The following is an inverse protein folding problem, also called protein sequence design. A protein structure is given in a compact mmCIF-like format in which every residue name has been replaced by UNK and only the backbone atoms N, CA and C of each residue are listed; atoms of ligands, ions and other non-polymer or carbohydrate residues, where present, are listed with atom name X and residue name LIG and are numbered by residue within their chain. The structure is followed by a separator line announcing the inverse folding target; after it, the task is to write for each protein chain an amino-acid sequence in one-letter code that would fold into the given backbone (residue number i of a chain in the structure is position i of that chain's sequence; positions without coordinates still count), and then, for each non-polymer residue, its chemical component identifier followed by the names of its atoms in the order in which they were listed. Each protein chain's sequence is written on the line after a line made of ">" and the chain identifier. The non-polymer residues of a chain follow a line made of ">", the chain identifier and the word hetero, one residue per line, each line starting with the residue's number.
data_IF_922078504423
#
_entry.id   IF_922078504423
#
_cell.length_a   1.000
_cell.length_b   1.000
_cell.length_c   1.000
_cell.angle_alpha   90.00
_cell.angle_beta   90.00
_cell.angle_gamma   90.00
#
_symmetry.space_group_name_H-M   'P 1'
#
loop_
_entity.id
_entity.type
_entity.pdbx_description
1 polymer ?
#
# COMPACT_ATOMS: atom_id res chain seq x y z
N UNK A 1 -20.98 8.55 -40.79
CA UNK A 1 -20.84 9.17 -39.78
C UNK A 1 -20.08 8.18 -38.98
N UNK A 2 -19.51 9.01 -37.37
CA UNK A 2 -18.86 8.08 -36.68
C UNK A 2 -19.71 7.32 -35.82
N UNK A 3 -20.17 6.36 -35.44
CA UNK A 3 -20.90 5.53 -34.67
C UNK A 3 -21.34 6.34 -33.47
N UNK A 4 -19.91 6.66 -32.76
CA UNK A 4 -20.38 7.10 -31.34
C UNK A 4 -20.75 8.54 -31.38
N UNK A 5 -20.77 9.05 -31.87
CA UNK A 5 -21.39 10.91 -32.83
C UNK A 5 -22.93 10.37 -33.21
N UNK A 6 -23.24 9.55 -33.61
CA UNK A 6 -24.53 9.10 -34.43
C UNK A 6 -25.41 8.57 -32.82
N UNK A 7 -24.40 8.02 -32.16
CA UNK A 7 -25.44 7.18 -30.91
C UNK A 7 -25.90 8.78 -29.75
N UNK A 8 -24.90 9.46 -29.54
CA UNK A 8 -24.84 10.85 -28.75
C UNK A 8 -25.82 11.57 -29.56
N UNK A 9 -25.91 11.59 -30.67
CA UNK A 9 -27.47 12.03 -31.35
C UNK A 9 -28.59 11.89 -31.12
N UNK A 10 -28.72 10.78 -30.94
CA UNK A 10 -29.53 9.62 -30.47
C UNK A 10 -29.94 9.82 -29.19
N UNK A 11 -29.05 9.73 -28.15
CA UNK A 11 -29.17 9.69 -26.73
C UNK A 11 -30.01 10.98 -26.50
N UNK A 12 -29.04 12.26 -26.95
CA UNK A 12 -29.30 13.78 -26.84
C UNK A 12 -30.98 13.86 -27.40
N UNK A 13 -31.45 13.53 -28.47
CA UNK A 13 -32.61 13.81 -29.14
C UNK A 13 -33.55 12.56 -28.47
N UNK A 14 -33.25 11.52 -27.75
CA UNK A 14 -34.17 11.13 -27.15
C UNK A 14 -34.79 10.04 -28.07
N UNK A 15 -34.30 9.97 -29.69
CA UNK A 15 -34.44 8.81 -31.02
C UNK A 15 -34.36 7.39 -30.05
N UNK A 16 -35.08 6.51 -30.31
CA UNK A 16 -34.95 5.24 -30.03
C UNK A 16 -34.04 4.72 -31.17
N UNK A 17 -33.24 4.01 -31.00
CA UNK A 17 -32.08 3.25 -31.72
C UNK A 17 -32.69 2.02 -32.10
N UNK A 18 -32.81 1.66 -33.53
CA UNK A 18 -33.70 0.05 -33.95
C UNK A 18 -32.44 -1.14 -33.81
N UNK A 19 -32.85 -2.06 -32.84
CA UNK A 19 -32.00 -3.24 -33.32
C UNK A 19 -32.68 -4.45 -34.06
N UNK A 20 -32.02 -4.96 -34.87
CA UNK A 20 -32.58 -6.00 -35.58
C UNK A 20 -31.86 -6.82 -35.84
N UNK A 21 -32.45 -8.16 -35.94
CA UNK A 21 -31.32 -9.63 -35.43
C UNK A 21 -30.89 -10.09 -37.30
N UNK A 22 -30.62 -11.03 -37.27
CA UNK A 22 -29.98 -11.88 -38.71
C UNK A 22 -31.08 -11.83 -39.28
N UNK A 23 -32.73 -11.97 -38.87
CA UNK A 23 -34.05 -11.81 -39.85
C UNK A 23 -34.47 -10.84 -39.94
N UNK A 24 -33.85 -9.81 -39.73
CA UNK A 24 -34.24 -8.33 -39.95
C UNK A 24 -35.66 -8.24 -39.02
N UNK A 25 -35.84 -8.93 -37.84
CA UNK A 25 -36.70 -8.25 -37.37
C UNK A 25 -36.15 -7.52 -36.07
N UNK A 26 -37.30 -6.81 -35.54
CA UNK A 26 -36.47 -5.27 -34.78
C UNK A 26 -36.72 -6.45 -33.11
N UNK A 27 -35.77 -6.41 -32.34
CA UNK A 27 -35.29 -6.69 -31.27
C UNK A 27 -35.30 -5.74 -30.19
N UNK A 28 -35.35 -5.83 -28.84
CA UNK A 28 -35.15 -5.05 -27.67
C UNK A 28 -33.87 -4.67 -27.26
N UNK A 29 -33.39 -6.27 -27.13
CA UNK A 29 -32.87 -6.46 -26.14
C UNK A 29 -31.27 -6.79 -27.20
N UNK A 30 -30.00 -6.02 -26.65
CA UNK A 30 -28.81 -5.59 -27.73
C UNK A 30 -28.07 -7.00 -28.02
N UNK A 31 -28.13 -8.03 -27.09
CA UNK A 31 -27.58 -9.42 -27.01
C UNK A 31 -28.38 -10.22 -28.43
N UNK A 32 -29.33 -10.20 -28.42
CA UNK A 32 -30.20 -10.55 -29.49
C UNK A 32 -29.92 -10.04 -31.41
N UNK A 33 -29.39 -9.14 -31.00
CA UNK A 33 -29.80 -7.93 -32.23
C UNK A 33 -28.02 -8.19 -33.22
N UNK A 34 -27.88 -8.55 -34.46
CA UNK A 34 -27.26 -8.40 -35.03
C UNK A 34 -26.95 -7.00 -35.77
N UNK A 35 -27.32 -6.42 -36.00
CA UNK A 35 -27.43 -5.03 -36.94
C UNK A 35 -27.79 -4.04 -36.35
N UNK A 36 -27.37 -2.97 -35.94
CA UNK A 36 -27.46 -1.00 -35.16
C UNK A 36 -28.00 -0.52 -36.04
N UNK A 37 -29.32 -0.05 -36.38
CA UNK A 37 -29.68 1.20 -37.26
C UNK A 37 -29.79 2.49 -36.39
N UNK A 38 -28.77 3.56 -37.06
CA UNK A 38 -29.25 4.85 -36.44
C UNK A 38 -29.80 5.73 -37.84
N UNK A 39 -31.24 6.05 -37.84
CA UNK A 39 -32.05 6.61 -39.39
C UNK A 39 -31.78 5.87 -40.34
N UNK A 40 -30.67 6.11 -40.98
CA UNK A 40 -30.36 5.76 -42.46
C UNK A 40 -29.03 4.87 -42.77
N UNK A 41 -28.17 5.34 -41.52
CA UNK A 41 -27.33 4.21 -41.37
C UNK A 41 -27.00 2.99 -40.36
N UNK A 42 -26.35 1.91 -41.07
CA UNK A 42 -26.36 0.29 -40.13
C UNK A 42 -25.13 0.11 -39.93
N UNK A 43 -24.65 -0.41 -38.60
CA UNK A 43 -23.42 -0.69 -38.02
C UNK A 43 -23.75 -2.20 -37.37
N UNK A 44 -22.44 -2.82 -37.35
CA UNK A 44 -22.39 -4.25 -36.76
C UNK A 44 -21.68 -3.81 -35.57
N UNK A 45 -23.15 -4.85 -34.23
CA UNK A 45 -23.08 -4.45 -33.31
C UNK A 45 -21.61 -4.36 -32.44
N UNK A 46 -20.78 -5.27 -33.01
CA UNK A 46 -19.40 -5.59 -32.37
C UNK A 46 -18.33 -4.71 -32.93
N UNK A 47 -18.94 -3.31 -34.06
CA UNK A 47 -17.88 -1.93 -33.88
C UNK A 47 -17.25 -1.34 -32.82
N UNK A 48 -16.16 -1.94 -32.46
CA UNK A 48 -15.37 -0.60 -32.01
C UNK A 48 -15.45 0.86 -32.22
N UNK A 49 -15.82 1.42 -30.89
CA UNK A 49 -16.17 3.08 -30.94
C UNK A 49 -14.66 3.52 -30.94
N UNK A 50 -14.90 4.83 -30.87
CA UNK A 50 -13.74 6.29 -30.93
C UNK A 50 -13.26 6.13 -28.76
N UNK A 51 -14.17 5.67 -28.11
CA UNK A 51 -13.75 5.60 -26.80
C UNK A 51 -12.89 4.95 -26.33
N UNK A 52 -11.94 5.33 -25.76
CA UNK A 52 -10.82 4.29 -25.34
C UNK A 52 -11.28 3.80 -23.95
N UNK A 53 -10.78 2.54 -23.57
CA UNK A 53 -10.88 1.81 -22.71
C UNK A 53 -9.85 2.14 -21.38
N UNK A 54 -9.78 2.82 -20.37
CA UNK A 54 -9.14 3.46 -19.68
C UNK A 54 -7.60 2.65 -19.22
N UNK A 55 -7.96 1.37 -19.30
CA UNK A 55 -6.96 0.17 -18.88
C UNK A 55 -6.69 -0.67 -20.15
N UNK A 56 -6.55 -0.33 -21.60
CA UNK A 56 -5.67 -0.60 -22.38
C UNK A 56 -6.01 -0.28 -23.33
N UNK A 57 -5.27 -0.57 -24.70
CA UNK A 57 -5.25 0.23 -26.02
C UNK A 57 -6.57 0.34 -27.54
N UNK A 58 -7.54 -0.56 -26.24
CA UNK A 58 -8.83 -0.70 -26.68
C UNK A 58 -9.49 0.14 -26.49
N UNK A 59 -11.06 -0.21 -27.26
CA UNK A 59 -11.64 0.70 -27.47
C UNK A 59 -13.46 -0.05 -26.94
N UNK A 60 -14.59 0.61 -26.35
CA UNK A 60 -15.51 0.22 -26.08
C UNK A 60 -16.02 -0.42 -27.57
N UNK A 61 -16.92 -1.35 -27.54
CA UNK A 61 -18.17 -1.89 -28.72
C UNK A 61 -19.03 -1.08 -28.78
N UNK A 62 -20.06 -1.15 -29.82
CA UNK A 62 -21.01 0.18 -29.93
C UNK A 62 -21.94 -0.58 -29.57
N UNK A 63 -22.27 -2.02 -29.30
CA UNK A 63 -23.47 -3.10 -28.05
C UNK A 63 -23.27 -2.51 -26.42
N UNK A 64 -21.58 -2.59 -26.10
CA UNK A 64 -21.97 -1.96 -24.45
C UNK A 64 -22.38 -0.91 -24.38
N UNK A 65 -22.20 0.10 -25.49
CA UNK A 65 -22.48 1.80 -24.80
C UNK A 65 -23.89 1.51 -25.28
N UNK A 66 -24.66 0.76 -26.24
CA UNK A 66 -26.15 1.21 -26.46
C UNK A 66 -26.67 0.14 -24.50
N UNK A 67 -25.82 -0.79 -24.28
CA UNK A 67 -26.43 -1.52 -23.48
C UNK A 67 -26.13 -0.71 -21.98
N UNK A 68 -25.27 0.34 -21.56
CA UNK A 68 -25.04 0.79 -20.93
C UNK A 68 -26.27 2.17 -20.91
N UNK A 69 -26.54 2.28 -21.72
CA UNK A 69 -27.55 3.55 -21.82
C UNK A 69 -29.28 3.34 -21.64
N UNK A 70 -29.41 1.99 -22.12
CA UNK A 70 -30.66 1.64 -22.00
C UNK A 70 -31.29 1.00 -20.46
N UNK A 71 -29.27 0.56 -19.82
CA UNK A 71 -29.77 0.07 -18.52
C UNK A 71 -29.16 1.47 -17.47
N UNK A 72 -29.01 2.71 -17.98
CA UNK A 72 -28.95 3.54 -17.25
C UNK A 72 -28.94 3.65 -15.50
N UNK A 73 -30.68 3.41 -15.49
CA UNK A 73 -31.06 3.04 -14.00
C UNK A 73 -30.75 1.97 -12.70
N UNK A 74 -29.84 0.88 -13.49
CA UNK A 74 -29.74 -0.38 -12.80
C UNK A 74 -28.48 0.23 -12.11
N UNK A 75 -28.23 0.00 -10.71
CA UNK A 75 -26.83 -0.05 -10.38
C UNK A 75 -25.58 -0.78 -10.65
N UNK A 76 -24.62 -1.03 -10.10
CA UNK A 76 -23.35 -1.38 -10.73
C UNK A 76 -23.10 -3.01 -10.70
N UNK A 77 -23.74 -3.46 -9.51
CA UNK A 77 -23.33 -4.72 -9.28
C UNK A 77 -24.71 -5.50 -9.94
N UNK A 78 -26.25 -4.91 -10.51
CA UNK A 78 -26.80 -5.54 -11.39
C UNK A 78 -26.72 -5.13 -12.84
N UNK A 79 -26.18 -3.90 -13.46
CA UNK A 79 -25.83 -4.45 -14.83
C UNK A 79 -24.41 -5.32 -14.80
N UNK A 80 -23.53 -5.51 -14.19
CA UNK A 80 -22.69 -6.67 -14.25
C UNK A 80 -23.15 -7.65 -14.82
N UNK A 81 -24.01 -8.03 -13.80
CA UNK A 81 -24.90 -10.01 -13.15
C UNK A 81 -25.16 -9.60 -15.13
N UNK A 82 -26.19 -8.66 -15.46
CA UNK A 82 -27.32 -8.32 -16.90
C UNK A 82 -26.23 -8.59 -18.11
N UNK A 83 -24.73 -7.74 -17.79
CA UNK A 83 -23.62 -7.58 -18.79
C UNK A 83 -23.53 -9.36 -19.48
N UNK A 84 -23.14 -10.09 -17.83
CA UNK A 84 -22.49 -11.96 -17.80
C UNK A 84 -23.19 -12.68 -18.07
N UNK A 85 -24.49 -12.17 -17.87
CA UNK A 85 -25.47 -13.15 -18.58
C UNK A 85 -25.93 -13.10 -19.54
N UNK A 86 -25.82 -11.84 -20.75
CA UNK A 86 -25.70 -12.11 -22.19
C UNK A 86 -24.57 -12.08 -22.93
N UNK A 87 -23.35 -12.40 -22.64
CA UNK A 87 -21.87 -12.37 -22.66
C UNK A 87 -21.52 -11.12 -23.61
N UNK A 88 -21.91 -10.09 -22.79
CA UNK A 88 -21.86 -8.66 -23.76
C UNK A 88 -20.61 -7.54 -22.41
N UNK A 89 -19.65 -7.42 -23.53
CA UNK A 89 -18.91 -6.65 -22.59
C UNK A 89 -19.17 -5.46 -21.57
N UNK A 90 -18.67 -5.38 -20.73
CA UNK A 90 -19.20 -4.41 -19.71
C UNK A 90 -18.39 -2.96 -19.78
N UNK A 91 -18.80 -2.33 -19.67
CA UNK A 91 -17.82 -0.64 -19.18
C UNK A 91 -17.30 -0.92 -18.00
N UNK A 92 -16.43 -0.51 -17.68
CA UNK A 92 -15.67 -0.15 -16.74
C UNK A 92 -16.14 0.77 -15.35
N UNK A 93 -16.37 0.58 -14.32
CA UNK A 93 -16.62 1.44 -13.08
C UNK A 93 -16.23 2.97 -13.14
N UNK A 94 -14.92 2.88 -13.22
CA UNK A 94 -14.44 4.54 -13.53
C UNK A 94 -14.32 5.19 -15.21
N UNK A 95 -15.17 4.55 -16.01
CA UNK A 95 -15.44 4.91 -17.13
C UNK A 95 -16.85 5.21 -17.76
N UNK A 96 -17.80 4.13 -16.72
CA UNK A 96 -19.10 4.43 -16.82
C UNK A 96 -19.98 5.80 -16.56
N UNK A 97 -19.21 7.08 -15.41
CA UNK A 97 -19.90 8.05 -15.54
C UNK A 97 -19.97 9.01 -15.98
N UNK A 98 -18.23 9.07 -16.93
CA UNK A 98 -17.55 9.50 -17.96
C UNK A 98 -18.27 9.24 -19.02
N UNK A 99 -18.78 8.25 -20.18
CA UNK A 99 -19.32 7.67 -20.98
C UNK A 99 -20.41 7.81 -20.65
N UNK A 100 -21.33 7.62 -19.64
CA UNK A 100 -22.50 8.64 -19.65
C UNK A 100 -22.87 10.13 -19.60
N UNK A 101 -22.03 10.59 -18.81
CA UNK A 101 -21.91 12.17 -19.12
C UNK A 101 -21.57 12.57 -20.62
N UNK A 102 -20.66 11.82 -21.20
CA UNK A 102 -20.62 12.54 -22.55
C UNK A 102 -21.88 11.78 -23.88
N UNK A 103 -22.40 10.74 -23.39
CA UNK A 103 -24.10 10.39 -24.10
C UNK A 103 -24.90 11.22 -23.98
N UNK A 104 -25.06 11.59 -22.51
CA UNK A 104 -26.13 12.40 -22.21
C UNK A 104 -25.96 14.19 -22.76
N UNK A 105 -25.08 14.15 -23.25
CA UNK A 105 -24.23 15.40 -24.01
C UNK A 105 -24.11 16.60 -21.98
N UNK A 106 -23.76 16.41 -21.15
CA UNK A 106 -23.26 17.28 -20.39
C UNK A 106 -21.73 17.64 -20.36
N UNK A 107 -21.30 16.76 -21.50
CA UNK A 107 -19.72 16.83 -21.81
C UNK A 107 -19.65 16.82 -23.10
N UNK A 108 -18.79 17.76 -23.55
CA UNK A 108 -18.98 18.06 -24.81
C UNK A 108 -17.29 16.97 -25.41
N UNK A 109 -16.39 17.44 -24.45
CA UNK A 109 -15.19 16.98 -25.16
C UNK A 109 -15.00 15.27 -24.79
N UNK A 110 -14.64 14.55 -26.13
CA UNK A 110 -14.15 12.92 -25.96
C UNK A 110 -13.04 13.16 -24.83
N UNK A 111 -12.88 12.15 -23.95
CA UNK A 111 -11.67 11.75 -23.47
C UNK A 111 -10.80 10.89 -24.10
N UNK A 112 -9.49 12.24 -24.62
CA UNK A 112 -8.67 11.96 -25.59
C UNK A 112 -7.44 10.73 -24.54
N UNK A 113 -6.98 10.06 -25.41
CA UNK A 113 -5.96 8.68 -24.94
C UNK A 113 -4.67 9.93 -24.77
N UNK A 114 -4.48 10.09 -23.39
CA UNK A 114 -3.15 10.75 -22.65
C UNK A 114 -1.98 9.71 -23.71
N UNK A 115 -1.51 9.97 -24.20
CA UNK A 115 -0.03 8.97 -25.01
C UNK A 115 0.76 9.44 -24.04
N UNK A 116 1.43 8.49 -23.49
CA UNK A 116 2.93 8.47 -22.90
C UNK A 116 3.88 8.11 -23.75
N UNK A 117 4.30 8.85 -24.78
CA UNK A 117 5.20 7.74 -25.30
C UNK A 117 6.63 7.80 -24.48
N UNK A 118 6.64 6.19 -24.58
CA UNK A 118 8.17 5.64 -24.00
C UNK A 118 8.28 4.62 -24.67
N UNK A 119 9.07 4.62 -25.78
CA UNK A 119 9.87 3.52 -26.29
C UNK A 119 10.59 2.32 -25.06
N UNK A 120 10.31 1.10 -25.32
CA UNK A 120 10.80 0.35 -24.68
C UNK A 120 10.40 -1.14 -25.34
N UNK A 121 11.68 -1.65 -25.87
CA UNK A 121 11.95 -2.96 -26.95
C UNK A 121 10.81 -4.06 -25.92
N UNK A 122 10.05 -4.95 -26.96
CA UNK A 122 9.28 -5.23 -26.55
C UNK A 122 10.10 -6.71 -26.99
N UNK A 123 9.79 -7.92 -26.10
CA UNK A 123 10.52 -9.51 -25.94
C UNK A 123 9.70 -10.00 -26.12
N UNK A 124 9.46 -10.70 -27.00
CA UNK A 124 8.17 -11.76 -27.58
C UNK A 124 8.94 -13.19 -27.14
N UNK A 125 7.57 -13.77 -26.48
CA UNK A 125 7.79 -15.34 -26.16
C UNK A 125 6.35 -15.77 -26.85
N UNK A 126 6.75 -16.78 -28.15
CA UNK A 126 5.54 -17.31 -28.81
C UNK A 126 5.68 -18.73 -28.05
N UNK A 127 4.45 -19.50 -28.56
CA UNK A 127 4.24 -20.95 -28.26
C UNK A 127 3.41 -20.66 -26.67
N UNK A 128 2.04 -21.42 -27.10
CA UNK A 128 1.30 -22.37 -27.96
C UNK A 128 0.80 -23.96 -27.38
N UNK A 129 -0.27 -24.05 -26.61
CA UNK A 129 -0.69 -25.09 -27.12
C UNK A 129 -1.77 -25.47 -26.63
N UNK A 130 -2.88 -25.65 -26.86
CA UNK A 130 -4.69 -25.59 -27.26
C UNK A 130 -4.76 -27.33 -26.14
N UNK A 131 -6.13 -27.26 -25.54
CA UNK A 131 -7.20 -28.15 -25.08
C UNK A 131 -6.95 -29.19 -24.32
N UNK A 132 -8.16 -29.58 -23.90
CA UNK A 132 -8.98 -30.41 -23.20
C UNK A 132 -8.95 -31.03 -21.90
N UNK A 133 -9.78 -30.70 -21.35
CA UNK A 133 -11.00 -31.74 -20.27
C UNK A 133 -10.38 -33.36 -19.93
N UNK A 134 -11.37 -33.64 -18.59
CA UNK A 134 -12.24 -34.79 -18.30
C UNK A 134 -11.22 -35.74 -17.78
N UNK A 135 -11.95 -36.02 -16.26
CA UNK A 135 -12.68 -37.19 -16.04
C UNK A 135 -11.83 -37.91 -15.01
N UNK A 136 -11.57 -38.26 -13.54
CA UNK A 136 -11.68 -39.55 -12.97
C UNK A 136 -11.53 -40.90 -13.43
N UNK A 137 -10.51 -41.79 -13.15
CA UNK A 137 -10.98 -43.16 -13.08
C UNK A 137 -9.94 -43.90 -11.86
N UNK A 138 -9.75 -44.23 -11.16
CA UNK A 138 -8.67 -45.38 -9.95
C UNK A 138 -7.30 -46.13 -10.82
N UNK A 139 -6.56 -46.29 -10.12
CA UNK A 139 -5.99 -47.86 -10.14
C UNK A 139 -5.10 -47.71 -9.06
N UNK A 140 -5.57 -49.16 -8.43
CA UNK A 140 -4.38 -49.43 -6.87
C UNK A 140 -3.76 -50.35 -7.65
N UNK A 141 -1.92 -50.34 -7.01
CA UNK A 141 -1.76 -51.44 -6.21
C UNK A 141 0.12 -50.50 -5.97
N UNK A 142 0.37 -51.36 -5.27
CA UNK A 142 1.55 -50.86 -4.42
C UNK A 142 1.46 -50.38 -3.28
N UNK A 143 2.97 -50.68 -2.14
CA UNK A 143 2.44 -51.38 -1.24
C UNK A 143 2.81 -49.88 -0.08
N UNK A 144 2.43 -50.29 1.62
CA UNK A 144 2.94 -49.64 2.79
C UNK A 144 3.85 -49.27 2.97
N UNK A 145 4.21 -47.83 2.87
CA UNK A 145 4.82 -47.24 3.59
C UNK A 145 4.36 -46.55 5.06
N UNK A 146 4.55 -47.07 6.26
CA UNK A 146 3.53 -46.81 7.15
C UNK A 146 3.78 -45.13 7.55
N UNK A 147 2.64 -44.22 7.11
CA UNK A 147 3.11 -42.96 7.35
C UNK A 147 2.40 -42.61 8.82
N UNK A 148 3.62 -42.69 10.04
CA UNK A 148 2.78 -42.40 11.11
C UNK A 148 2.03 -41.31 11.28
N UNK A 149 0.72 -41.32 11.39
CA UNK A 149 0.22 -39.46 11.81
C UNK A 149 0.45 -39.62 13.24
N UNK A 150 1.27 -38.26 13.18
CA UNK A 150 1.68 -37.63 14.32
C UNK A 150 0.74 -36.82 14.83
N UNK A 151 -0.01 -36.96 16.67
CA UNK A 151 -0.85 -36.37 17.03
C UNK A 151 0.14 -34.95 17.97
N UNK A 152 -0.40 -33.93 17.01
CA UNK A 152 -0.01 -32.91 17.27
C UNK A 152 0.05 -32.40 18.62
N UNK A 153 -0.61 -33.30 19.34
CA UNK A 153 -1.67 -32.55 20.75
C UNK A 153 -0.26 -33.21 22.11
N UNK A 154 -0.41 -34.45 21.57
CA UNK A 154 0.54 -35.72 22.52
C UNK A 154 2.45 -34.66 22.17
N UNK A 155 2.61 -34.18 21.27
CA UNK A 155 3.81 -33.43 21.60
C UNK A 155 3.83 -32.34 21.89
N UNK A 156 3.17 -31.77 22.49
CA UNK A 156 3.24 -30.42 22.73
C UNK A 156 3.64 -30.79 24.12
N UNK A 157 2.75 -31.57 24.73
CA UNK A 157 2.92 -32.06 26.44
C UNK A 157 4.05 -32.70 26.81
N UNK A 158 4.79 -33.24 26.26
CA UNK A 158 6.52 -33.91 26.35
C UNK A 158 7.28 -32.65 26.15
N UNK A 159 7.33 -31.78 25.24
CA UNK A 159 7.95 -31.06 25.45
C UNK A 159 8.34 -30.08 25.90
N UNK A 160 7.19 -29.64 26.60
CA UNK A 160 6.59 -28.49 27.95
C UNK A 160 7.16 -28.98 29.37
N UNK A 161 7.36 -30.54 29.51
CA UNK A 161 7.41 -31.66 30.84
C UNK A 161 9.04 -31.51 30.25
N UNK A 162 9.70 -31.36 29.38
CA UNK A 162 10.99 -31.45 29.31
C UNK A 162 11.71 -29.96 29.62
N UNK A 163 10.54 -28.91 28.92
CA UNK A 163 11.55 -27.80 29.61
C UNK A 163 11.43 -27.31 31.05
N UNK A 164 10.66 -27.67 31.93
CA UNK A 164 10.16 -27.67 33.04
C UNK A 164 11.26 -28.47 33.93
N UNK A 165 12.43 -29.36 32.91
CA UNK A 165 13.07 -30.06 33.80
C UNK A 165 14.58 -30.04 33.37
N UNK A 166 14.71 -29.03 32.43
CA UNK A 166 16.01 -28.69 31.95
C UNK A 166 16.67 -27.39 32.77
N UNK A 167 17.49 -26.92 33.34
CA UNK A 167 18.66 -25.69 33.28
C UNK A 167 19.37 -25.53 32.60
N UNK A 168 18.84 -24.28 32.06
CA UNK A 168 20.07 -23.69 31.46
C UNK A 168 21.20 -23.31 32.23
N UNK A 169 22.58 -23.83 31.97
CA UNK A 169 23.54 -23.29 33.08
C UNK A 169 23.98 -22.39 32.07
N UNK A 170 24.63 -22.06 31.22
CA UNK A 170 25.15 -21.13 30.25
C UNK A 170 24.12 -20.65 29.29
N UNK A 171 24.33 -19.47 28.73
CA UNK A 171 23.12 -18.61 27.58
C UNK A 171 24.43 -17.88 27.10
N UNK A 172 24.05 -17.53 25.64
CA UNK A 172 25.46 -16.25 25.12
C UNK A 172 25.77 -15.40 25.83
N UNK A 173 24.43 -14.31 26.84
CA UNK A 173 24.63 -13.43 27.67
C UNK A 173 25.75 -14.00 28.89
N UNK A 174 25.53 -14.81 29.58
CA UNK A 174 26.35 -15.08 30.07
C UNK A 174 27.85 -16.07 29.94
N UNK A 175 28.00 -15.94 28.82
CA UNK A 175 29.47 -16.15 28.42
C UNK A 175 30.16 -14.59 27.77
N UNK A 176 29.57 -13.76 27.36
CA UNK A 176 30.00 -12.58 27.64
C UNK A 176 30.11 -11.18 28.39
N UNK A 177 29.20 -11.77 29.54
CA UNK A 177 29.59 -11.32 31.04
C UNK A 177 30.28 -12.23 32.12
N UNK A 178 31.50 -11.43 32.25
CA UNK A 178 32.30 -11.95 33.52
C UNK A 178 31.64 -11.69 34.61
N UNK A 179 31.53 -12.36 35.87
CA UNK A 179 30.82 -11.93 37.14
C UNK A 179 31.51 -10.99 38.00
N UNK A 180 32.30 -9.99 36.90
CA UNK A 180 33.10 -9.28 38.14
C UNK A 180 33.29 -7.76 37.10
N UNK A 181 32.39 -7.02 38.29
CA UNK A 181 32.32 -5.44 37.43
C UNK A 181 33.45 -4.48 38.10
N UNK A 182 33.83 -4.05 36.62
CA UNK A 182 35.26 -3.41 36.58
C UNK A 182 34.66 -1.50 36.33
N UNK A 183 33.52 -1.11 36.57
CA UNK A 183 33.19 0.35 36.18
C UNK A 183 33.78 1.51 37.12
N UNK A 184 33.53 0.92 38.73
CA UNK A 184 34.12 1.46 39.74
C UNK A 184 35.56 1.87 39.38
N UNK A 185 36.57 0.87 38.49
CA UNK A 185 37.72 0.94 38.81
C UNK A 185 37.94 2.03 37.91
N UNK A 186 37.27 1.45 36.82
CA UNK A 186 37.47 2.75 35.52
C UNK A 186 36.99 4.41 35.54
N UNK A 187 36.00 4.57 36.63
CA UNK A 187 35.72 5.60 37.00
C UNK A 187 36.60 6.28 38.21
N UNK A 188 36.90 5.62 39.41
CA UNK A 188 38.21 6.11 39.80
C UNK A 188 39.61 6.12 39.28
N UNK A 189 40.06 5.99 38.24
CA UNK A 189 41.32 6.14 37.31
C UNK A 189 41.05 7.94 36.65
N UNK A 190 39.87 7.85 36.00
CA UNK A 190 39.05 9.40 35.44
C UNK A 190 39.15 10.69 36.40
N UNK A 191 40.60 10.79 37.17
CA UNK A 191 40.77 12.21 37.70
C UNK A 191 42.17 12.68 37.33
N UNK A 192 42.50 13.67 36.19
CA UNK A 192 43.96 14.51 36.02
C UNK A 192 43.56 14.42 34.70
N UNK A 193 42.40 14.75 34.14
CA UNK A 193 42.97 14.92 32.98
C UNK A 193 41.56 16.42 32.18
N UNK A 194 42.38 17.74 32.54
CA UNK A 194 41.47 19.28 32.72
C UNK A 194 41.25 19.83 33.31
N UNK A 195 41.67 20.67 34.41
CA UNK A 195 42.18 21.68 34.83
C UNK A 195 43.20 22.55 35.27
N UNK A 196 43.69 23.68 34.71
CA UNK A 196 44.16 24.70 34.77
C UNK A 196 44.32 25.86 34.09
N UNK A 197 43.67 27.24 34.37
CA UNK A 197 44.22 28.04 33.64
C UNK A 197 43.31 29.32 33.05
N UNK A 198 43.71 30.35 33.83
CA UNK A 198 42.36 31.08 34.53
C UNK A 198 42.59 32.67 32.58
N UNK A 199 41.58 33.26 32.78
CA UNK A 199 41.32 34.30 32.17
C UNK A 199 42.34 34.93 31.07
N UNK A 200 41.82 35.05 29.78
CA UNK A 200 42.36 35.81 29.00
C UNK A 200 41.39 36.62 27.66
N UNK A 201 40.84 37.63 27.47
CA UNK A 201 39.64 38.17 26.59
C UNK A 201 40.50 37.92 25.47
N UNK A 202 40.20 37.08 23.92
CA UNK A 202 40.42 37.15 22.68
C UNK A 202 39.33 36.08 22.06
N UNK A 203 37.99 37.07 21.60
CA UNK A 203 37.51 37.03 20.32
C UNK A 203 37.80 36.21 19.34
N UNK A 204 37.60 34.81 19.24
CA UNK A 204 37.71 34.07 17.90
C UNK A 204 36.10 32.75 17.38
N UNK A 205 35.12 33.44 16.74
CA UNK A 205 34.68 32.73 16.20
C UNK A 205 35.25 31.24 15.55
N UNK A 206 35.07 30.55 16.71
CA UNK A 206 34.80 29.13 16.05
C UNK A 206 33.38 28.44 16.94
N UNK A 207 32.43 28.15 16.15
CA UNK A 207 30.93 27.32 16.20
C UNK A 207 31.94 26.24 16.03
N UNK A 208 32.00 26.01 17.38
CA UNK A 208 32.17 24.41 17.95
C UNK A 208 30.60 23.98 18.04
N UNK A 209 30.29 22.73 17.47
CA UNK A 209 29.63 22.25 17.31
C UNK A 209 28.88 22.01 19.19
N UNK A 210 27.79 23.07 19.31
CA UNK A 210 27.23 22.38 20.50
C UNK A 210 26.76 20.94 20.54
N UNK A 211 27.34 19.79 21.71
CA UNK A 211 27.13 18.72 21.77
C UNK A 211 25.47 18.73 21.83
N UNK A 212 25.01 18.06 21.33
CA UNK A 212 23.35 17.59 21.56
C UNK A 212 22.80 17.47 22.74
N UNK A 213 21.80 18.34 22.98
CA UNK A 213 21.57 17.99 24.40
C UNK A 213 20.39 16.59 24.20
N UNK A 214 19.79 16.10 25.31
CA UNK A 214 19.15 15.16 25.49
C UNK A 214 18.09 14.69 24.74
N UNK A 215 17.66 16.07 24.51
CA UNK A 215 16.09 16.59 23.75
C UNK A 215 16.61 16.29 22.44
N UNK A 216 17.67 16.38 21.98
CA UNK A 216 18.24 16.91 20.56
C UNK A 216 18.28 15.07 19.64
N UNK A 217 18.30 14.06 20.69
CA UNK A 217 18.61 12.79 20.24
C UNK A 217 17.45 12.31 20.15
N UNK A 218 16.09 12.20 20.55
CA UNK A 218 14.90 11.69 20.52
C UNK A 218 14.31 11.02 18.58
N UNK A 219 14.48 9.42 18.00
CA UNK A 219 14.06 9.85 16.53
C UNK A 219 12.82 10.47 16.37
N UNK A 220 12.45 10.38 15.38
CA UNK A 220 11.08 11.15 14.34
C UNK A 220 10.49 10.24 13.17
N UNK A 221 9.47 10.10 13.74
CA UNK A 221 8.09 9.15 12.49
C UNK A 221 7.35 10.19 11.90
N UNK A 222 7.30 10.05 10.69
CA UNK A 222 6.64 10.49 9.88
C UNK A 222 5.62 10.23 9.35
N UNK A 223 4.22 10.60 9.41
CA UNK A 223 3.02 9.89 9.19
C UNK A 223 2.69 10.53 8.08
N UNK A 224 1.88 10.05 6.81
CA UNK A 224 0.63 10.99 6.41
C UNK A 224 -0.21 11.59 6.72
N UNK A 225 -0.55 13.44 6.52
CA UNK A 225 -1.68 13.89 6.81
C UNK A 225 -2.91 13.66 6.36
N UNK A 226 -2.70 12.50 5.00
CA UNK A 226 -4.06 12.22 4.20
C UNK A 226 -5.08 11.56 4.40
N UNK A 227 -5.79 11.78 4.64
CA UNK A 227 -7.55 11.78 5.07
C UNK A 227 -7.97 10.04 4.81
N UNK A 228 -7.42 9.64 4.27
CA UNK A 228 -7.69 8.19 3.41
C UNK A 228 -6.50 7.00 3.92
N UNK A 229 -5.66 7.65 3.86
CA UNK A 229 -4.43 6.77 4.87
C UNK A 229 -4.32 5.95 5.98
N UNK A 230 -3.88 4.48 5.77
CA UNK A 230 -3.91 4.00 6.81
C UNK A 230 -3.56 4.14 8.49
N UNK A 231 -2.58 4.45 8.39
CA UNK A 231 -1.29 5.02 9.69
C UNK A 231 -1.58 6.44 9.34
N UNK A 232 -1.89 7.14 10.54
CA UNK A 232 -2.06 8.92 10.56
C UNK A 232 -1.59 9.23 12.00
N UNK A 233 -1.53 10.34 12.64
CA UNK A 233 -1.65 10.50 14.02
C UNK A 233 -2.51 10.04 14.99
N UNK A 234 -3.94 9.96 14.62
CA UNK A 234 -4.64 9.57 15.59
C UNK A 234 -4.50 7.94 16.31
N UNK A 235 -3.95 7.17 15.15
CA UNK A 235 -4.09 5.72 15.18
C UNK A 235 -2.87 4.84 15.32
N UNK A 236 -1.63 5.66 15.18
CA UNK A 236 -0.05 5.23 15.15
C UNK A 236 0.39 4.99 16.29
N UNK A 237 0.00 6.04 17.40
CA UNK A 237 0.15 5.22 18.87
C UNK A 237 -0.47 3.95 19.64
N UNK A 238 -1.92 3.76 19.02
CA UNK A 238 -2.27 2.44 19.55
C UNK A 238 -1.88 1.25 18.66
N UNK A 239 -1.37 1.40 17.19
CA UNK A 239 -0.92 0.44 16.50
C UNK A 239 0.37 -0.32 16.71
N UNK A 240 1.14 0.93 17.32
CA UNK A 240 2.93 0.81 17.58
C UNK A 240 3.29 0.34 19.37
N UNK A 241 2.04 0.86 20.25
CA UNK A 241 2.27 0.78 21.64
C UNK A 241 1.19 -0.42 21.64
N UNK A 242 0.49 -0.70 21.71
CA UNK A 242 -0.75 -1.80 22.13
C UNK A 242 -1.02 -2.99 20.73
N UNK A 243 -0.49 -2.80 19.59
CA UNK A 243 -0.63 -3.82 18.70
C UNK A 243 -1.84 -3.94 17.78
N UNK A 244 -2.28 -2.78 17.80
CA UNK A 244 -3.80 -3.13 17.56
C UNK A 244 -4.22 -1.73 16.62
N UNK A 245 -4.72 -2.67 15.23
CA UNK A 245 -5.36 -1.40 13.93
C UNK A 245 -6.49 -0.91 14.34
N UNK A 246 -6.79 0.39 14.97
CA UNK A 246 -7.59 1.39 14.14
C UNK A 246 -8.29 1.70 13.44
N UNK A 247 -9.44 1.99 12.42
CA UNK A 247 -9.45 2.96 11.57
C UNK A 247 -9.53 4.26 11.82
N UNK A 248 -8.54 5.53 10.99
CA UNK A 248 -8.85 6.78 11.46
C UNK A 248 -10.12 7.27 11.15
N UNK A 249 -10.85 7.18 10.26
CA UNK A 249 -12.17 7.35 9.90
C UNK A 249 -13.26 7.59 11.21
N UNK A 250 -12.92 6.36 12.01
CA UNK A 250 -13.91 6.06 12.85
C UNK A 250 -13.34 6.61 13.80
N UNK A 251 -12.40 6.88 14.76
CA UNK A 251 -11.81 7.87 15.53
C UNK A 251 -11.83 9.40 15.61
N UNK A 252 -11.58 9.83 13.93
CA UNK A 252 -12.47 10.99 13.28
C UNK A 252 -13.58 11.20 14.05
N UNK A 253 -14.44 10.11 13.50
CA UNK A 253 -16.20 10.50 13.83
C UNK A 253 -16.47 10.10 15.35
N UNK A 254 -15.93 9.88 15.90
CA UNK A 254 -16.00 9.94 17.52
C UNK A 254 -15.54 11.26 17.90
N UNK A 255 -15.29 12.35 17.24
CA UNK A 255 -14.85 13.03 17.42
C UNK A 255 -13.38 13.50 18.26
N UNK A 256 -12.42 12.80 18.13
CA UNK A 256 -11.07 12.86 18.47
C UNK A 256 -10.37 13.95 18.24
N UNK A 257 -9.58 15.36 18.56
CA UNK A 257 -9.43 16.56 18.36
C UNK A 257 -7.56 15.50 17.69
N UNK A 258 -7.44 16.07 16.28
CA UNK A 258 -5.78 15.49 16.01
C UNK A 258 -4.79 16.60 16.99
N UNK A 259 -3.91 15.71 17.72
CA UNK A 259 -2.85 15.77 18.13
C UNK A 259 -1.88 16.79 16.92
N UNK A 260 -1.19 17.71 17.45
CA UNK A 260 0.26 17.84 16.35
C UNK A 260 1.71 17.17 16.28
N UNK A 261 1.33 16.45 17.79
CA UNK A 261 2.32 15.64 17.43
C UNK A 261 2.28 14.78 18.73
N UNK A 262 2.61 12.95 18.20
CA UNK A 262 2.38 11.97 19.47
C UNK A 262 3.94 11.58 19.89
N UNK A 263 3.74 11.18 21.23
CA UNK A 263 4.93 10.51 21.98
C UNK A 263 4.83 9.13 21.82
N UNK A 264 5.39 8.19 21.20
CA UNK A 264 5.25 6.63 21.24
C UNK A 264 6.69 6.31 22.20
N UNK A 265 6.20 5.47 23.49
CA UNK A 265 7.37 4.60 24.06
C UNK A 265 6.98 3.21 23.76
N UNK A 266 8.35 2.81 23.77
CA UNK A 266 8.52 1.36 22.94
C UNK A 266 9.39 0.87 24.14
N UNK A 267 9.10 -0.35 24.70
CA UNK A 267 10.05 -1.11 25.44
C UNK A 267 10.46 -2.11 24.71
N UNK A 268 11.75 -2.41 24.64
CA UNK A 268 13.18 -3.34 24.19
C UNK A 268 13.03 -4.64 24.76
N UNK A 269 13.72 -5.64 23.82
CA UNK A 269 13.94 -6.79 24.42
C UNK A 269 14.93 -6.77 26.13
N UNK A 270 15.32 -5.58 26.12
CA UNK A 270 17.08 -5.29 27.08
C UNK A 270 16.29 -4.48 27.91
N UNK A 271 14.98 -4.38 27.70
CA UNK A 271 14.50 -3.60 29.08
C UNK A 271 14.60 -2.24 29.07
N UNK A 272 15.21 -1.57 28.02
CA UNK A 272 15.13 0.11 27.50
C UNK A 272 14.13 0.73 26.90
N UNK A 273 13.79 1.57 27.64
CA UNK A 273 12.53 2.28 26.67
C UNK A 273 12.92 2.92 26.08
N UNK A 274 12.74 3.24 24.87
CA UNK A 274 12.75 4.07 23.64
C UNK A 274 11.55 4.97 23.05
N UNK A 275 11.73 6.20 23.16
CA UNK A 275 10.82 7.38 23.51
C UNK A 275 10.90 7.83 21.47
N UNK A 276 9.70 7.81 20.81
CA UNK A 276 9.76 8.41 19.33
C UNK A 276 8.96 9.11 19.33
N UNK A 277 8.89 10.04 18.68
CA UNK A 277 7.98 11.39 18.82
C UNK A 277 7.60 11.28 16.53
N UNK A 278 6.15 11.27 16.51
CA UNK A 278 5.53 10.87 15.38
C UNK A 278 4.66 12.64 15.40
N UNK A 279 4.99 12.63 13.95
CA UNK A 279 4.55 14.06 13.50
C UNK A 279 4.28 13.90 11.96
N UNK A 280 3.46 14.48 11.37
CA UNK A 280 2.62 14.46 9.94
C UNK A 280 3.19 16.10 9.29
N UNK A 281 3.40 16.87 9.52
CA UNK A 281 3.80 18.41 9.35
C UNK A 281 4.92 18.29 9.21
N UNK A 282 5.54 18.31 8.02
CA UNK A 282 7.45 18.72 8.38
C UNK A 282 7.38 19.93 8.27
N UNK A 283 6.72 20.85 7.78
CA UNK A 283 7.02 22.66 7.31
C UNK A 283 7.55 23.41 8.84
N UNK A 284 7.15 22.33 10.37
CA UNK A 284 8.10 22.93 11.50
C UNK A 284 9.71 22.24 11.16
N UNK A 285 10.18 21.91 10.54
CA UNK A 285 11.50 20.78 10.70
C UNK A 285 12.04 21.59 10.62
N UNK A 286 13.57 21.62 11.19
CA UNK A 286 14.53 22.10 11.36
C UNK A 286 15.75 21.35 10.50
N UNK A 287 16.44 22.08 9.40
CA UNK A 287 17.71 21.39 8.25
C UNK A 287 17.99 19.91 9.54
N UNK A 288 18.73 20.29 10.45
CA UNK A 288 19.20 19.21 11.67
C UNK A 288 18.08 18.32 12.03
N UNK A 289 17.09 18.36 12.23
CA UNK A 289 15.63 17.76 13.15
C UNK A 289 15.84 16.34 11.77
N UNK A 290 15.79 16.60 10.44
CA UNK A 290 15.41 15.40 9.67
C UNK A 290 16.89 13.94 9.41
N UNK A 291 17.89 13.98 10.52
CA UNK A 291 19.09 13.59 10.40
C UNK A 291 18.29 12.83 11.87
N UNK A 292 17.64 12.92 12.52
CA UNK A 292 16.71 12.29 13.31
C UNK A 292 15.77 11.80 12.96
N UNK A 293 15.31 11.71 11.60
CA UNK A 293 14.23 11.12 10.81
C UNK A 293 14.55 9.59 10.82
N UNK A 294 13.89 8.39 11.81
CA UNK A 294 14.21 7.73 11.35
C UNK A 294 13.65 6.75 10.00
N UNK A 295 11.83 6.84 10.36
CA UNK A 295 11.44 6.12 9.56
C UNK A 295 10.38 7.20 8.74
N UNK A 296 9.19 6.69 7.43
CA UNK A 296 8.36 7.45 6.83
C UNK A 296 7.90 6.56 6.34
N UNK A 297 6.10 6.73 6.65
CA UNK A 297 5.11 6.14 6.37
C UNK A 297 4.93 6.83 5.21
N UNK A 298 4.73 6.13 3.75
CA UNK A 298 4.85 6.55 2.57
C UNK A 298 2.92 6.36 2.23
N UNK A 299 2.16 7.46 1.82
CA UNK A 299 0.74 7.25 0.88
C UNK A 299 0.44 6.78 -0.32
N UNK A 300 1.78 6.69 -0.99
CA UNK A 300 1.79 6.11 -2.30
C UNK A 300 1.68 7.37 -3.32
N UNK A 301 1.49 8.53 -3.19
CA UNK A 301 1.51 9.66 -3.79
C UNK A 301 3.19 10.53 -3.70
N UNK A 302 3.64 11.02 -4.88
CA UNK A 302 4.69 11.12 -5.03
C UNK A 302 4.64 13.17 -4.71
N UNK A 303 3.56 13.34 -4.43
CA UNK A 303 3.41 15.22 -4.04
C UNK A 303 3.25 14.90 -2.33
N UNK A 304 3.40 13.90 -1.90
CA UNK A 304 3.90 13.85 -0.63
C UNK A 304 5.01 14.65 -0.30
N UNK A 305 6.20 14.34 -0.57
CA UNK A 305 7.18 14.65 -0.25
C UNK A 305 7.46 15.87 -0.62
N UNK A 306 6.80 16.97 -1.21
CA UNK A 306 7.20 18.40 -2.06
C UNK A 306 7.52 19.06 -0.51
N UNK A 307 8.21 19.73 -1.07
CA UNK A 307 9.12 20.89 0.06
C UNK A 307 9.65 20.40 1.27
N UNK A 308 10.35 19.15 1.20
CA UNK A 308 10.72 18.35 2.17
C UNK A 308 12.64 18.19 1.50
N UNK A 309 12.89 18.17 3.03
CA UNK A 309 14.65 18.05 2.58
C UNK A 309 14.96 17.20 1.15
N UNK A 310 14.23 16.07 1.46
CA UNK A 310 14.66 14.95 0.11
C UNK A 310 13.34 14.72 -1.22
N UNK A 311 12.65 15.76 -1.76
CA UNK A 311 11.82 15.39 -2.42
C UNK A 311 11.66 13.99 -3.66
N UNK A 312 12.75 14.05 -4.17
CA UNK A 312 12.78 12.54 -4.57
C UNK A 312 12.75 11.32 -3.51
N UNK A 313 11.41 10.25 -4.14
CA UNK A 313 11.74 9.37 -2.81
C UNK A 313 13.22 8.19 -3.13
N UNK A 314 13.44 8.30 -4.20
CA UNK A 314 14.82 7.53 -4.19
C UNK A 314 15.88 8.00 -3.13
N UNK A 315 15.97 9.35 -3.65
CA UNK A 315 16.92 9.98 -2.40
C UNK A 315 16.41 9.84 -0.95
N UNK A 316 14.84 10.47 -0.49
CA UNK A 316 14.56 9.79 0.55
C UNK A 316 14.90 8.87 1.24
N UNK A 317 14.25 7.07 0.87
CA UNK A 317 14.06 6.28 1.38
C UNK A 317 15.37 5.60 0.96
N UNK A 318 17.00 6.39 0.89
CA UNK A 318 17.87 5.83 0.97
C UNK A 318 18.40 6.45 2.04
N UNK A 319 18.69 7.29 2.80
CA UNK A 319 18.59 7.84 4.31
C UNK A 319 17.72 8.08 5.07
N UNK A 320 16.02 7.72 4.98
CA UNK A 320 15.02 7.27 5.52
C UNK A 320 14.72 5.69 5.28
N UNK A 321 14.21 4.95 6.45
CA UNK A 321 13.08 3.97 6.12
C UNK A 321 12.16 4.68 5.61
N UNK A 322 11.29 4.06 4.69
CA UNK A 322 10.02 3.70 3.91
C UNK A 322 9.47 2.39 4.31
N UNK A 323 8.16 2.90 4.94
CA UNK A 323 6.49 1.97 5.25
C UNK A 323 5.91 2.02 4.38
N UNK A 324 5.11 1.20 3.59
CA UNK A 324 3.97 1.47 3.10
C UNK A 324 2.78 0.24 3.30
N UNK A 325 1.93 1.01 4.14
CA UNK A 325 0.84 0.42 4.76
C UNK A 325 -0.41 -0.15 3.45
N UNK A 326 -0.59 -1.44 3.51
CA UNK A 326 -1.24 -1.44 2.58
C UNK A 326 -2.36 -2.87 2.92
N UNK A 327 -3.51 -3.08 2.68
CA UNK A 327 -4.21 -4.17 3.38
C UNK A 327 -3.63 -5.40 2.44
N UNK A 328 -3.50 -6.73 3.54
CA UNK A 328 -3.30 -7.57 3.18
C UNK A 328 -3.44 -8.63 1.89
N UNK A 329 -4.67 -8.56 1.53
CA UNK A 329 -5.03 -8.86 -0.29
C UNK A 329 -4.84 -7.50 -0.74
N UNK A 330 -4.66 -6.27 -0.48
CA UNK A 330 -4.25 -5.37 -2.05
C UNK A 330 -2.43 -5.90 -2.35
N UNK A 331 -2.54 -4.95 -3.17
CA UNK A 331 -0.95 -5.20 -3.93
C UNK A 331 -0.51 -3.75 -3.81
N UNK A 332 1.20 -3.00 -4.05
CA UNK A 332 1.16 -1.99 -3.74
C UNK A 332 0.98 -1.15 -5.01
N UNK A 333 0.12 -0.21 -5.03
CA UNK A 333 -0.17 0.79 -6.00
C UNK A 333 0.41 1.85 -6.66
N UNK A 334 0.42 1.70 -7.43
CA UNK A 334 1.06 3.17 -8.36
C UNK A 334 2.73 3.48 -8.28
N UNK A 335 3.13 4.61 -8.22
CA UNK A 335 4.28 4.75 -7.78
C UNK A 335 5.15 4.85 -6.87
N UNK A 336 4.55 3.84 -5.88
CA UNK A 336 4.88 3.62 -4.97
C UNK A 336 5.34 2.20 -4.72
N UNK A 337 5.09 1.54 -5.79
CA UNK A 337 6.05 0.06 -6.39
C UNK A 337 7.54 0.03 -6.73
N UNK A 338 7.83 1.28 -7.31
CA UNK A 338 9.12 1.42 -7.81
C UNK A 338 10.26 2.28 -6.46
N UNK A 339 9.24 2.31 -5.18
CA UNK A 339 10.33 3.10 -3.74
C UNK A 339 11.14 1.81 -3.32
N UNK A 340 11.92 2.22 -2.66
CA UNK A 340 12.98 1.54 -1.84
C UNK A 340 11.80 1.06 -0.33
N UNK A 341 10.87 0.90 -0.24
CA UNK A 341 9.51 1.07 0.82
C UNK A 341 9.35 -0.61 1.36
N UNK A 342 8.99 -0.60 2.71
CA UNK A 342 8.98 -1.92 3.17
C UNK A 342 7.22 -2.27 3.05
N UNK A 343 6.88 -3.13 2.57
CA UNK A 343 5.32 -3.36 2.52
C UNK A 343 4.82 -3.71 4.58
N UNK A 344 3.87 -3.20 4.59
CA UNK A 344 3.07 -3.34 5.74
C UNK A 344 1.69 -3.37 6.14
N UNK A 345 0.97 -5.22 5.80
CA UNK A 345 0.02 -5.71 5.35
C UNK A 345 -1.01 -5.84 6.58
N UNK A 346 -1.60 -4.73 6.60
CA UNK A 346 -2.63 -4.92 7.73
C UNK A 346 -4.14 -5.79 7.21
N UNK A 347 -4.26 -6.48 7.90
CA UNK A 347 -5.92 -7.61 8.03
C UNK A 347 -7.02 -6.30 7.94
N UNK A 348 -7.98 -6.62 7.53
CA UNK A 348 -9.39 -6.24 7.73
C UNK A 348 -9.88 -6.29 8.62
N UNK A 349 -9.97 -7.70 8.85
CA UNK A 349 -10.59 -8.49 9.94
C UNK A 349 -9.82 -9.03 11.06
N UNK A 350 -8.94 -9.73 10.65
CA UNK A 350 -8.03 -10.77 11.42
C UNK A 350 -6.97 -9.57 12.34
N UNK A 351 -7.68 -8.93 13.62
CA UNK A 351 -6.93 -8.09 14.47
C UNK A 351 -5.57 -8.93 15.26
N UNK A 352 -5.27 -9.89 15.30
CA UNK A 352 -4.61 -10.46 15.69
C UNK A 352 -3.46 -10.59 15.10
N UNK A 353 -3.37 -10.29 13.93
CA UNK A 353 -2.58 -10.16 12.77
C UNK A 353 -1.60 -8.98 12.76
N UNK A 354 -2.30 -7.64 13.53
CA UNK A 354 -1.72 -6.58 13.65
C UNK A 354 -0.29 -6.70 14.57
N UNK A 355 -0.57 -7.72 15.70
CA UNK A 355 0.98 -7.79 16.44
C UNK A 355 2.11 -8.42 15.72
N UNK A 356 1.64 -9.09 14.75
CA UNK A 356 2.87 -9.63 13.57
C UNK A 356 2.99 -8.37 12.72
N UNK A 357 2.49 -7.67 12.57
CA UNK A 357 2.67 -6.31 11.39
C UNK A 357 3.59 -5.39 11.77
N UNK A 358 2.71 -5.22 13.65
CA UNK A 358 3.96 -3.94 14.00
C UNK A 358 5.14 -4.84 14.76
N UNK A 359 4.98 -6.15 14.69
CA UNK A 359 6.43 -6.74 15.11
C UNK A 359 7.84 -6.35 13.80
N UNK A 360 6.59 -6.62 12.51
CA UNK A 360 7.57 -6.49 11.39
C UNK A 360 8.39 -5.27 10.62
N UNK A 361 7.64 -4.08 11.53
CA UNK A 361 7.56 -3.26 11.49
C UNK A 361 9.39 -2.59 12.31
N UNK A 362 8.95 -3.07 13.64
CA UNK A 362 9.68 -2.68 14.31
C UNK A 362 11.31 -3.60 13.73
N UNK A 363 10.91 -4.99 13.86
CA UNK A 363 12.38 -5.23 13.00
C UNK A 363 13.03 -4.63 12.30
N UNK A 364 12.27 -4.28 11.49
CA UNK A 364 12.44 -2.85 10.17
C UNK A 364 13.42 -1.77 10.33
N UNK A 365 13.00 -1.48 11.11
CA UNK A 365 13.37 -0.25 11.82
C UNK A 365 14.74 -0.28 12.34
N UNK A 366 14.58 -1.18 13.52
CA UNK A 366 15.54 -1.49 14.04
C UNK A 366 16.90 -1.87 13.20
N UNK A 367 16.66 -2.65 12.14
CA UNK A 367 17.59 -3.05 11.86
C UNK A 367 17.98 -2.07 10.88
N UNK A 368 17.54 -0.76 10.12
CA UNK A 368 17.66 -0.24 9.81
C UNK A 368 18.26 1.39 10.39
N UNK A 369 18.09 1.59 11.81
CA UNK A 369 18.77 2.31 12.48
C UNK A 369 19.98 1.43 13.19
N UNK A 370 20.28 0.25 12.97
CA UNK A 370 21.53 -0.37 13.56
C UNK A 370 22.87 -0.40 12.54
N UNK A 371 22.13 -0.14 11.23
CA UNK A 371 23.02 0.13 9.76
C UNK A 371 23.59 1.72 9.85
N UNK A 372 22.45 2.65 9.41
CA UNK A 372 22.23 4.12 9.44
C UNK A 372 22.54 5.20 10.54
N UNK A 373 21.88 4.70 11.37
CA UNK A 373 22.26 5.60 13.04
C UNK A 373 22.93 5.66 13.79
N UNK A 374 23.63 5.91 14.44
CA UNK A 374 24.74 6.00 15.44
C UNK A 374 24.05 6.53 16.98
N UNK A 375 22.68 5.61 16.94
CA UNK A 375 22.44 5.33 18.11
C UNK A 375 22.37 3.69 18.29
N UNK A 376 23.23 3.05 18.15
CA UNK A 376 23.58 1.70 18.92
C UNK A 376 24.65 1.48 19.76
N UNK A 377 24.81 2.74 20.01
CA UNK A 377 25.69 2.69 21.69
C UNK A 377 24.37 3.00 22.62
N UNK A 378 23.47 2.06 23.19
CA UNK A 378 22.80 2.73 24.19
C UNK A 378 22.19 1.34 24.84
#
# INVERSE_FOLDING_TARGET
>A
MQPLQLLRTHTCNKKPVILKDANDNVVTNVADASTVWFDDESFARNTPTTFPKNSSDDTYTLDTLIFLVQNEHLDNSAYFKECRQRDIEHVSIVDRKKVLDYLTGKVDTQPTKQSRSTSGVRKQREDGDEIKDKAESNNENEPASKRVKFDEQQSHVSIDKLREREKVLQSSASILQGDKDFYTIVKAMNPTFGKNGASSTIQKSSSKPSKPTSKDRIPIIIVPAAPTAKFTLFNIKQFLENFEYVDPQQLRAQGMKKPDRVSIERYRRDGQVTVYHVIDNVAHLKQNDWDRVCCVFASGQQWQFKGWKYERPIDLFSHVKGFYAKWADESIKGPASGWNVTPLDISRSQRHNDKLSAAKFWDALDKHMGVHHLYGNY
#
